data_IF_803917721405
#
_entry.id   IF_803917721405
#
_cell.length_a   1.000
_cell.length_b   1.000
_cell.length_c   1.000
_cell.angle_alpha   90.00
_cell.angle_beta   90.00
_cell.angle_gamma   90.00
#
_symmetry.space_group_name_H-M   'P 1'
#
loop_
_entity.id
_entity.type
_entity.pdbx_description
1 polymer ?
#
# COMPACT_ATOMS: atom_id res chain seq x y z
N UNK A 1 -13.45 29.39 -2.73
CA UNK A 1 -13.76 27.86 -2.14
C UNK A 1 -12.51 27.78 -1.26
N UNK A 2 -13.15 25.90 -0.75
CA UNK A 2 -12.10 26.24 0.30
C UNK A 2 -10.69 25.79 -0.06
N UNK A 3 -10.51 25.15 -1.38
CA UNK A 3 -9.36 25.11 -2.43
C UNK A 3 -9.28 25.91 -3.47
N UNK A 4 -7.90 25.89 -3.85
CA UNK A 4 -7.77 27.08 -4.95
C UNK A 4 -7.07 26.24 -6.34
N UNK A 5 -6.67 26.75 -6.95
CA UNK A 5 -6.04 26.07 -8.76
C UNK A 5 -5.02 25.88 -7.88
N UNK A 6 -4.18 24.56 -8.30
CA UNK A 6 -3.03 23.86 -7.96
C UNK A 6 -2.98 22.97 -6.75
N UNK A 7 -4.04 23.12 -5.76
CA UNK A 7 -3.75 22.56 -5.02
C UNK A 7 -4.38 20.93 -4.88
N UNK A 8 -3.52 20.30 -3.83
CA UNK A 8 -3.47 18.89 -3.99
C UNK A 8 -4.37 18.15 -3.16
N UNK A 9 -5.05 17.38 -3.80
CA UNK A 9 -5.72 16.20 -3.05
C UNK A 9 -5.30 15.19 -3.38
N UNK A 10 -4.90 14.07 -2.27
CA UNK A 10 -4.05 12.93 -2.31
C UNK A 10 -5.23 12.16 -1.49
N UNK A 11 -5.83 11.04 -2.21
CA UNK A 11 -6.81 10.11 -1.07
C UNK A 11 -5.65 8.69 -1.08
N UNK A 12 -5.63 8.36 -0.12
CA UNK A 12 -5.40 7.37 0.58
C UNK A 12 -6.49 5.69 0.90
N UNK A 13 -7.49 6.22 0.37
CA UNK A 13 -8.47 4.76 0.64
C UNK A 13 -7.77 3.96 -0.48
N UNK A 14 -8.39 2.43 -0.41
CA UNK A 14 -8.29 1.49 -0.77
C UNK A 14 -9.38 1.64 -2.00
N UNK A 15 -9.47 2.77 -2.59
CA UNK A 15 -10.47 2.94 -3.92
C UNK A 15 -9.97 2.07 -4.87
N UNK A 16 -11.10 1.58 -5.83
CA UNK A 16 -10.56 0.92 -7.09
C UNK A 16 -9.84 1.75 -8.02
N UNK A 17 -9.03 1.32 -8.73
CA UNK A 17 -8.09 2.58 -9.53
C UNK A 17 -8.52 2.58 -10.58
N UNK A 18 -9.79 2.08 -10.87
CA UNK A 18 -10.34 3.05 -12.03
C UNK A 18 -11.30 4.17 -11.49
N UNK A 19 -11.61 3.79 -10.25
CA UNK A 19 -11.83 5.50 -9.41
C UNK A 19 -11.17 6.52 -9.37
N UNK A 20 -10.08 6.21 -8.65
CA UNK A 20 -9.06 7.06 -8.69
C UNK A 20 -8.11 7.61 -9.95
N UNK A 21 -8.65 6.86 -11.49
CA UNK A 21 -8.38 7.61 -12.67
C UNK A 21 -8.98 8.52 -12.98
N UNK A 22 -10.76 8.46 -12.87
CA UNK A 22 -11.52 8.75 -13.09
C UNK A 22 -11.86 10.51 -11.92
N UNK A 23 -11.44 10.35 -10.91
CA UNK A 23 -11.20 11.51 -9.92
C UNK A 23 -9.88 12.45 -10.47
N UNK A 24 -9.01 11.63 -10.95
CA UNK A 24 -7.77 12.38 -11.26
C UNK A 24 -8.71 13.46 -12.41
N UNK A 25 -9.06 12.98 -13.47
CA UNK A 25 -9.57 13.72 -14.31
C UNK A 25 -10.70 14.64 -14.03
N UNK A 26 -11.27 14.45 -13.53
CA UNK A 26 -12.38 15.22 -12.70
C UNK A 26 -11.69 16.76 -11.93
N UNK A 27 -10.47 15.84 -11.18
CA UNK A 27 -10.16 17.12 -10.37
C UNK A 27 -9.15 18.12 -10.96
N UNK A 28 -8.35 17.17 -12.34
CA UNK A 28 -7.33 18.36 -13.16
C UNK A 28 -8.61 19.01 -13.87
N UNK A 29 -9.37 18.75 -14.26
CA UNK A 29 -10.04 19.44 -14.85
C UNK A 29 -10.72 20.87 -14.38
N UNK A 30 -10.80 20.26 -13.13
CA UNK A 30 -11.08 21.91 -12.13
C UNK A 30 -9.39 22.61 -11.59
N UNK A 31 -8.88 22.51 -12.49
CA UNK A 31 -7.11 23.19 -12.05
C UNK A 31 -6.82 22.60 -11.00
N UNK A 32 -6.81 21.50 -10.20
CA UNK A 32 -6.30 20.63 -9.13
C UNK A 32 -5.76 20.00 -9.58
N UNK A 33 -4.78 19.18 -8.25
CA UNK A 33 -4.16 18.13 -8.77
C UNK A 33 -4.34 16.91 -8.31
N UNK A 34 -4.46 15.65 -8.75
CA UNK A 34 -4.90 14.38 -7.73
C UNK A 34 -4.07 13.37 -7.96
N UNK A 35 -3.69 12.92 -6.33
CA UNK A 35 -2.46 11.67 -6.02
C UNK A 35 -3.50 10.57 -5.42
N UNK A 36 -3.64 9.38 -6.00
CA UNK A 36 -4.42 8.55 -5.46
C UNK A 36 -2.44 7.62 -4.85
N UNK A 37 -3.19 7.04 -3.53
CA UNK A 37 -1.56 6.71 -2.88
C UNK A 37 -1.85 5.92 -1.69
N UNK A 38 -1.77 4.61 -2.19
CA UNK A 38 -2.03 3.30 -1.40
C UNK A 38 -1.24 3.21 -0.22
N UNK A 39 -1.85 2.77 1.07
CA UNK A 39 -0.89 2.31 2.28
C UNK A 39 -1.03 0.86 2.88
N UNK A 40 0.12 0.45 3.12
CA UNK A 40 0.39 -0.74 3.74
C UNK A 40 1.15 -0.70 4.82
N UNK A 41 0.86 -2.04 5.89
CA UNK A 41 1.30 -1.73 7.12
C UNK A 41 0.11 -1.87 8.59
N UNK A 42 -0.91 -1.63 7.66
CA UNK A 42 -1.78 -1.93 9.44
C UNK A 42 -1.59 -0.31 10.50
N UNK A 43 -2.38 -0.58 11.52
CA UNK A 43 -2.21 0.58 12.78
C UNK A 43 -0.83 0.02 13.19
N UNK A 44 -0.03 -0.54 13.27
CA UNK A 44 1.32 -0.26 13.70
C UNK A 44 2.54 -0.23 12.94
N UNK A 45 2.27 -0.08 11.62
CA UNK A 45 2.89 0.10 10.50
C UNK A 45 3.05 1.52 10.05
N UNK A 46 1.26 1.98 10.04
CA UNK A 46 1.07 3.10 10.22
C UNK A 46 1.34 4.40 11.01
N UNK A 47 1.63 3.76 12.31
CA UNK A 47 2.87 4.53 13.66
C UNK A 47 4.22 4.94 13.42
N UNK A 48 4.63 3.62 12.80
CA UNK A 48 6.33 3.14 13.06
C UNK A 48 7.06 3.33 11.54
N UNK A 49 6.17 3.72 10.42
CA UNK A 49 6.47 3.43 8.97
C UNK A 49 5.92 2.53 8.56
N UNK A 50 5.16 3.03 7.82
CA UNK A 50 3.89 2.13 6.68
C UNK A 50 5.04 2.31 5.00
N UNK A 51 4.59 1.42 4.37
CA UNK A 51 4.52 1.40 2.99
C UNK A 51 3.70 1.92 2.16
N UNK A 52 4.12 3.47 1.03
CA UNK A 52 3.39 3.94 0.29
C UNK A 52 3.37 3.85 -0.87
N UNK A 53 2.52 3.85 -2.12
CA UNK A 53 1.97 3.76 -3.50
C UNK A 53 1.63 5.03 -3.90
N UNK A 54 2.27 5.62 -4.47
CA UNK A 54 1.49 7.05 -4.86
C UNK A 54 1.40 6.67 -6.60
N UNK A 55 0.46 7.05 -7.40
CA UNK A 55 -0.13 7.21 -8.56
C UNK A 55 -0.61 8.25 -8.78
N UNK A 56 -0.75 9.07 -10.13
CA UNK A 56 -1.61 10.52 -10.09
C UNK A 56 -0.31 11.66 -10.99
N UNK A 57 -0.72 12.23 -10.83
CA UNK A 57 -0.08 13.90 -11.84
C UNK A 57 1.48 13.66 -11.16
N UNK A 58 2.26 13.81 -12.12
CA UNK A 58 3.52 13.80 -11.68
C UNK A 58 4.09 14.44 -10.89
N UNK A 59 3.57 15.55 -11.66
CA UNK A 59 4.13 17.06 -10.57
C UNK A 59 3.76 17.03 -9.50
N UNK A 60 2.78 16.59 -8.97
CA UNK A 60 2.82 16.02 -7.53
C UNK A 60 3.75 15.97 -6.37
N UNK A 61 4.57 14.77 -7.40
CA UNK A 61 5.94 14.06 -6.57
C UNK A 61 6.70 14.78 -5.97
N UNK A 62 6.92 16.07 -6.48
CA UNK A 62 8.07 16.43 -6.00
C UNK A 62 7.72 17.50 -4.59
N UNK A 63 6.41 17.69 -4.59
CA UNK A 63 6.19 18.77 -3.62
C UNK A 63 6.05 17.39 -1.94
N UNK A 64 5.19 16.48 -2.65
CA UNK A 64 4.90 15.32 -1.30
C UNK A 64 6.25 14.46 -1.04
N UNK A 65 7.45 14.05 -1.59
CA UNK A 65 7.81 13.00 -1.64
C UNK A 65 8.91 13.65 -0.10
N UNK A 66 8.80 14.65 -0.14
CA UNK A 66 9.81 14.87 1.60
C UNK A 66 9.15 14.28 2.81
N UNK A 67 7.63 14.49 2.58
CA UNK A 67 7.10 13.73 3.68
C UNK A 67 6.51 12.77 3.51
N UNK A 68 6.25 12.03 2.22
CA UNK A 68 6.04 10.35 2.41
C UNK A 68 7.43 9.81 2.51
N UNK A 69 8.90 10.09 2.21
CA UNK A 69 9.65 9.85 2.37
C UNK A 69 10.18 9.82 3.93
N UNK A 70 10.15 10.65 4.69
CA UNK A 70 9.90 11.04 5.90
C UNK A 70 9.30 9.78 6.78
N UNK A 71 8.23 9.66 6.10
CA UNK A 71 7.26 8.79 7.28
C UNK A 71 7.54 7.53 6.68
N UNK A 72 8.18 7.21 5.42
CA UNK A 72 8.32 5.61 4.94
C UNK A 72 9.32 4.92 6.23
N UNK A 73 8.42 3.41 6.13
CA UNK A 73 9.49 2.64 6.46
C UNK A 73 10.89 2.49 5.71
N UNK A 74 12.13 2.11 6.52
CA UNK A 74 13.81 1.93 5.37
C UNK A 74 13.19 0.78 5.50
N UNK A 75 14.25 0.51 3.63
CA UNK A 75 14.24 -0.90 4.02
C UNK A 75 16.03 -1.35 4.65
N UNK A 76 16.64 -2.29 4.28
CA UNK A 76 17.86 -3.01 5.02
C UNK A 76 18.83 -1.84 4.45
N UNK A 77 19.01 -1.66 2.92
CA UNK A 77 19.95 -0.41 2.55
C UNK A 77 19.90 1.04 2.89
N UNK A 78 18.61 1.67 3.80
CA UNK A 78 18.27 2.94 3.98
C UNK A 78 17.28 3.51 3.33
N UNK A 79 17.10 2.95 2.18
CA UNK A 79 16.12 3.40 1.02
C UNK A 79 14.39 3.45 1.41
N UNK A 80 14.04 4.40 0.97
CA UNK A 80 12.15 4.30 1.96
C UNK A 80 11.10 3.60 0.98
N UNK A 81 10.55 2.84 1.57
CA UNK A 81 9.32 1.92 0.75
C UNK A 81 8.68 3.07 0.12
N UNK A 82 8.71 3.65 -0.45
CA UNK A 82 7.47 4.43 -1.09
C UNK A 82 8.74 4.93 -2.84
N UNK A 83 7.61 4.76 -4.00
CA UNK A 83 8.18 5.32 -4.82
C UNK A 83 7.18 5.26 -5.81
N UNK A 84 7.37 6.89 -7.07
CA UNK A 84 6.27 7.20 -7.70
C UNK A 84 6.04 6.13 -8.73
N UNK A 85 4.60 5.32 -8.41
CA UNK A 85 4.31 3.89 -9.04
C UNK A 85 3.65 3.98 -10.73
N UNK A 86 3.37 5.47 -11.20
CA UNK A 86 3.02 6.01 -12.17
C UNK A 86 1.71 6.87 -12.26
N UNK A 87 1.22 7.15 -13.82
CA UNK A 87 0.29 8.29 -13.90
C UNK A 87 -1.22 7.65 -13.43
N UNK A 88 -2.64 8.47 -12.92
CA UNK A 88 -3.82 8.14 -12.93
C UNK A 88 -3.82 7.20 -11.84
N UNK A 89 -4.83 5.91 -11.62
CA UNK A 89 -4.62 4.59 -10.48
C UNK A 89 -3.49 4.25 -10.29
N UNK A 90 -2.52 3.91 -10.72
CA UNK A 90 -1.53 3.11 -11.05
C UNK A 90 -0.87 2.73 -9.15
N UNK A 91 -0.83 3.72 -8.52
CA UNK A 91 -0.55 3.48 -6.98
C UNK A 91 -1.31 2.70 -6.29
N UNK A 92 -2.68 2.89 -6.74
CA UNK A 92 -3.94 1.84 -5.93
C UNK A 92 -4.43 0.46 -6.47
N UNK A 93 -3.88 0.66 -7.86
CA UNK A 93 -3.49 -0.49 -8.71
C UNK A 93 -2.37 -1.41 -8.39
N UNK A 94 -0.95 -0.57 -7.76
CA UNK A 94 0.03 -1.93 -7.02
C UNK A 94 -1.13 -1.88 -5.45
N UNK A 95 -1.18 -1.01 -4.47
CA UNK A 95 -1.93 -1.55 -3.41
C UNK A 95 -2.93 -2.78 -3.52
N UNK A 96 -3.88 -2.17 -4.76
CA UNK A 96 -4.56 -3.60 -4.77
C UNK A 96 -3.85 -5.16 -5.09
N UNK A 97 -3.01 -4.91 -6.03
CA UNK A 97 -2.50 -6.21 -6.18
C UNK A 97 -1.52 -7.02 -4.61
N UNK A 98 -0.83 -5.94 -4.28
CA UNK A 98 -0.23 -6.17 -2.97
C UNK A 98 -1.42 -6.93 -2.08
N UNK A 99 -2.43 -6.33 -1.74
CA UNK A 99 -3.56 -6.91 -1.06
C UNK A 99 -4.03 -8.34 -2.00
N UNK A 100 -4.01 -8.54 -2.90
CA UNK A 100 -4.18 -9.72 -3.30
C UNK A 100 -3.32 -11.00 -2.96
N UNK A 101 -1.94 -10.58 -3.44
CA UNK A 101 -0.49 -11.73 -2.92
C UNK A 101 -0.65 -11.46 -1.35
N UNK A 102 -1.57 -10.72 -0.37
CA UNK A 102 -1.30 -11.02 0.67
C UNK A 102 -2.13 -12.30 1.06
N UNK A 103 -3.23 -12.42 0.23
CA UNK A 103 -4.65 -13.37 0.79
C UNK A 103 -4.30 -14.48 0.11
N UNK A 104 -3.32 -14.84 -0.95
CA UNK A 104 -2.80 -15.91 -1.33
C UNK A 104 -1.86 -16.79 -0.41
N UNK A 105 -0.90 -15.98 -0.03
CA UNK A 105 0.01 -16.22 1.23
C UNK A 105 -0.59 -16.34 2.48
N UNK A 106 -1.65 -15.61 3.05
CA UNK A 106 -2.38 -16.05 3.99
C UNK A 106 -3.07 -17.14 3.99
N UNK A 107 -3.85 -17.82 2.68
CA UNK A 107 -4.17 -19.13 2.69
C UNK A 107 -3.17 -20.05 2.30
N UNK A 108 -2.16 -20.20 1.62
CA UNK A 108 -1.19 -20.96 1.85
C UNK A 108 -0.52 -21.61 3.68
N UNK A 109 -0.55 -20.46 4.47
CA UNK A 109 0.12 -20.29 5.77
C UNK A 109 -1.21 -21.20 6.17
N UNK A 110 -2.91 -21.17 5.74
CA UNK A 110 -3.56 -21.33 6.38
C UNK A 110 -3.99 -22.90 6.28
N UNK A 111 -3.63 -23.36 5.00
CA UNK A 111 -3.57 -24.55 4.27
C UNK A 111 -2.43 -25.70 4.99
N UNK A 112 -1.11 -25.22 5.12
CA UNK A 112 0.21 -26.00 5.99
C UNK A 112 -0.32 -26.00 7.25
N UNK A 113 -0.93 -25.24 8.21
CA UNK A 113 -1.45 -25.37 9.03
C UNK A 113 -2.58 -26.38 9.28
N UNK A 114 -3.29 -26.19 8.52
CA UNK A 114 -4.52 -27.45 8.37
C UNK A 114 -4.14 -29.18 7.99
N UNK A 115 -3.01 -29.02 7.36
CA UNK A 115 -1.98 -29.87 6.69
C UNK A 115 -1.48 -30.75 7.67
N UNK A 116 -0.90 -30.16 8.58
CA UNK A 116 -0.13 -30.68 9.46
C UNK A 116 -1.01 -31.05 10.56
N UNK A 117 -2.42 -29.74 11.37
CA UNK A 117 -3.19 -30.74 12.20
C UNK A 117 -4.10 -31.93 11.38
N UNK A 118 -4.23 -32.22 9.98
CA UNK A 118 -4.81 -33.45 9.45
C UNK A 118 -3.49 -34.46 9.80
N UNK A 119 -2.26 -34.11 9.76
CA UNK A 119 -1.36 -35.35 10.86
C UNK A 119 -1.20 -35.81 11.93
N UNK A 120 -2.26 -34.58 12.72
CA UNK A 120 -2.43 -35.43 14.30
C UNK A 120 -1.63 -34.01 15.28
N UNK A 121 -0.77 -33.10 14.63
CA UNK A 121 -0.12 -32.51 15.29
C UNK A 121 -0.90 -31.52 16.41
N UNK A 122 -0.69 -31.59 17.62
CA UNK A 122 -1.22 -30.29 18.30
C UNK A 122 -0.66 -28.84 17.98
N UNK A 123 -1.62 -27.81 18.26
CA UNK A 123 -0.98 -26.76 17.92
C UNK A 123 0.24 -26.17 18.28
N UNK A 124 0.59 -26.51 19.72
CA UNK A 124 1.90 -26.02 20.06
C UNK A 124 3.15 -26.80 19.11
N UNK A 125 2.58 -27.82 18.76
CA UNK A 125 3.67 -28.87 17.51
C UNK A 125 3.85 -28.14 16.30
N UNK A 126 2.63 -27.45 15.64
CA UNK A 126 2.29 -26.79 14.83
C UNK A 126 3.31 -25.64 14.94
N UNK A 127 3.17 -24.77 15.83
CA UNK A 127 3.94 -23.52 16.41
C UNK A 127 5.74 -23.78 16.13
N UNK A 128 5.81 -24.74 16.57
CA UNK A 128 7.12 -25.22 16.23
C UNK A 128 7.68 -25.44 15.13
N UNK A 129 7.13 -26.14 14.38
CA UNK A 129 7.47 -26.28 12.56
C UNK A 129 7.18 -25.07 12.28
N UNK A 130 6.16 -24.03 12.46
CA UNK A 130 6.24 -22.97 11.85
C UNK A 130 7.85 -22.02 12.24
N UNK A 131 7.70 -22.01 13.47
CA UNK A 131 9.08 -21.68 14.11
C UNK A 131 10.62 -21.84 13.28
N UNK A 132 10.45 -23.31 13.20
CA UNK A 132 11.38 -23.42 12.41
C UNK A 132 11.99 -23.40 11.13
N UNK A 133 10.63 -22.36 10.73
CA UNK A 133 11.09 -22.05 9.13
C UNK A 133 11.01 -20.48 9.00
N UNK A 134 11.19 -19.93 9.95
CA UNK A 134 11.37 -18.11 10.13
C UNK A 134 13.01 -18.09 10.02
#
# INVERSE_FOLDING_TARGET
GVFEDEDIIVDTGNAHFKDQSRRAEMVEAKKMRFLGMGISGGAEGARKGPAFFPGGTLSIWEDIRPIVEAAAAKASDGRPCVTMCGKGGAGSCVKMYHNAGEYAVLQIWAEAYASLRGLGLAGGEVQKVLGEWK
#
